data_IF_743854447890
#
_entry.id   IF_743854447890
#
_cell.length_a   1.000
_cell.length_b   1.000
_cell.length_c   1.000
_cell.angle_alpha   90.00
_cell.angle_beta   90.00
_cell.angle_gamma   90.00
#
_symmetry.space_group_name_H-M   'P 1'
#
loop_
_entity.id
_entity.type
_entity.pdbx_description
1 polymer ?
#
# COMPACT_ATOMS: atom_id res chain seq x y z
N UNK A 1 -20.84 -15.59 55.59
CA UNK A 1 -21.70 -15.64 54.25
C UNK A 1 -21.54 -14.98 53.28
N UNK A 2 -21.04 -14.84 52.37
CA UNK A 2 -20.53 -13.77 51.05
C UNK A 2 -21.69 -13.23 50.82
N UNK A 3 -21.60 -12.11 50.61
CA UNK A 3 -21.47 -11.18 48.80
C UNK A 3 -20.94 -10.11 48.57
N UNK A 4 -19.87 -9.69 47.84
CA UNK A 4 -19.65 -8.79 47.72
C UNK A 4 -20.15 -7.74 46.43
N UNK A 5 -20.97 -6.92 46.57
CA UNK A 5 -21.09 -5.65 45.20
C UNK A 5 -20.04 -5.61 43.97
N UNK A 6 -20.21 -6.00 42.85
CA UNK A 6 -18.77 -5.98 41.93
C UNK A 6 -19.02 -4.64 41.29
N UNK A 7 -17.83 -3.30 41.56
CA UNK A 7 -17.51 -2.63 40.56
C UNK A 7 -17.40 -2.92 39.00
N UNK A 8 -17.82 -1.60 38.34
CA UNK A 8 -17.21 -2.10 37.02
C UNK A 8 -16.21 -2.09 36.63
N UNK A 9 -15.39 -2.97 35.98
CA UNK A 9 -14.32 -3.31 35.88
C UNK A 9 -14.12 -1.79 34.10
N UNK A 10 -13.71 -0.75 34.95
CA UNK A 10 -13.52 0.30 33.47
C UNK A 10 -11.89 -0.21 32.47
N UNK A 11 -12.24 -1.13 31.42
CA UNK A 11 -11.66 -1.81 30.67
C UNK A 11 -10.49 -0.82 30.14
N UNK A 12 -9.34 -1.21 30.60
CA UNK A 12 -8.55 -0.09 30.22
C UNK A 12 -8.12 -0.01 28.68
N UNK A 13 -8.50 0.05 27.92
CA UNK A 13 -9.04 0.02 26.29
C UNK A 13 -7.25 1.20 26.05
N UNK A 14 -5.97 0.56 26.38
CA UNK A 14 -5.13 0.64 25.85
C UNK A 14 -5.04 1.32 24.31
N UNK A 15 -4.85 2.83 24.05
CA UNK A 15 -4.93 3.09 22.77
C UNK A 15 -3.80 2.07 21.58
N UNK A 16 -3.49 1.48 21.05
CA UNK A 16 -2.64 0.81 20.20
C UNK A 16 -2.45 2.48 19.43
N UNK A 17 -1.38 2.75 19.96
CA UNK A 17 -0.59 3.93 19.21
C UNK A 17 0.76 2.80 18.27
N UNK A 18 0.15 2.10 17.13
CA UNK A 18 0.91 1.07 16.60
C UNK A 18 2.09 2.71 15.93
N UNK A 19 2.88 3.32 16.53
CA UNK A 19 3.62 4.43 16.12
C UNK A 19 4.59 3.29 14.82
N UNK A 20 4.20 3.09 13.57
CA UNK A 20 4.68 2.09 12.61
C UNK A 20 5.49 3.23 11.90
N UNK A 21 6.58 2.72 11.65
CA UNK A 21 7.71 3.86 11.12
C UNK A 21 7.13 4.13 9.79
N UNK A 22 5.82 4.01 9.24
CA UNK A 22 5.47 4.79 8.25
C UNK A 22 5.13 6.21 8.46
N UNK A 23 5.12 6.23 9.98
CA UNK A 23 4.40 7.43 10.65
C UNK A 23 5.79 8.90 10.08
N UNK A 24 7.12 7.88 10.43
CA UNK A 24 8.09 9.24 10.16
C UNK A 24 8.50 9.48 9.06
N UNK A 25 7.82 9.10 8.09
CA UNK A 25 8.22 8.83 6.67
C UNK A 25 7.05 9.63 5.91
N UNK A 26 7.21 10.77 5.39
CA UNK A 26 6.17 11.62 4.54
C UNK A 26 5.88 10.91 3.61
N UNK A 27 4.34 10.26 3.01
CA UNK A 27 4.16 9.56 2.03
C UNK A 27 4.31 8.16 1.84
N UNK A 28 5.10 7.24 2.75
CA UNK A 28 4.60 6.22 2.67
C UNK A 28 3.49 5.56 2.90
N UNK A 29 2.60 5.99 3.69
CA UNK A 29 0.92 5.22 3.60
C UNK A 29 0.40 5.19 2.45
N UNK A 30 0.63 5.89 2.19
CA UNK A 30 0.14 6.32 0.26
C UNK A 30 0.41 5.77 -0.44
N UNK A 31 2.13 5.77 -0.72
CA UNK A 31 2.43 4.25 -1.56
C UNK A 31 2.19 2.79 -1.24
N UNK A 32 2.29 2.64 -0.15
CA UNK A 32 1.66 1.29 0.72
C UNK A 32 -0.03 0.87 0.12
N UNK A 33 -1.02 1.78 0.41
CA UNK A 33 -2.03 1.83 -0.37
C UNK A 33 -2.00 1.80 -1.72
N UNK A 34 -1.22 2.43 -2.47
CA UNK A 34 -1.39 2.00 -3.73
C UNK A 34 -0.65 0.82 -4.29
N UNK A 35 0.07 0.19 -3.50
CA UNK A 35 0.73 -1.09 -4.03
C UNK A 35 -0.54 -1.91 -3.42
N UNK A 36 -1.10 -2.04 -2.74
CA UNK A 36 -2.19 -2.57 -2.48
C UNK A 36 -3.68 -2.44 -3.10
N UNK A 37 -3.86 -1.14 -3.37
CA UNK A 37 -5.16 -1.14 -4.25
C UNK A 37 -4.68 -1.46 -5.71
N UNK A 38 -3.81 -1.56 -6.39
CA UNK A 38 -3.53 -2.13 -7.48
C UNK A 38 -3.42 -3.93 -7.17
N UNK A 39 -3.17 -4.63 -6.77
CA UNK A 39 -3.09 -5.95 -6.49
C UNK A 39 -5.27 -6.09 -6.28
N UNK A 40 -5.46 -5.18 -5.32
CA UNK A 40 -7.05 -5.53 -5.63
C UNK A 40 -7.88 -5.16 -6.76
N UNK A 41 -7.05 -4.14 -7.43
CA UNK A 41 -7.53 -3.88 -9.33
C UNK A 41 -7.59 -4.94 -10.35
N UNK A 42 -6.05 -5.66 -10.45
CA UNK A 42 -5.69 -6.43 -11.06
C UNK A 42 -6.24 -7.51 -10.64
N UNK A 43 -6.27 -8.27 -9.55
CA UNK A 43 -6.81 -9.54 -8.89
C UNK A 43 -7.85 -9.55 -8.99
N UNK A 44 -8.43 -8.96 -8.12
CA UNK A 44 -9.51 -8.81 -7.95
C UNK A 44 -11.22 -8.14 -9.07
N UNK A 45 -10.13 -7.67 -10.00
CA UNK A 45 -11.13 -7.13 -11.00
C UNK A 45 -11.99 -5.80 -10.66
N UNK A 46 -11.70 -4.75 -9.60
CA UNK A 46 -12.22 -4.31 -8.78
C UNK A 46 -12.44 -3.04 -9.59
N UNK A 47 -12.92 -1.94 -9.68
CA UNK A 47 -12.98 -0.75 -10.56
C UNK A 47 -11.97 0.35 -9.28
N UNK A 48 -10.98 0.85 -10.17
CA UNK A 48 -10.23 1.84 -9.48
C UNK A 48 -11.14 3.03 -9.23
N UNK A 49 -11.89 3.26 -9.78
CA UNK A 49 -12.50 4.42 -9.30
C UNK A 49 -13.22 4.80 -7.79
N UNK A 50 -13.96 3.61 -7.98
CA UNK A 50 -14.81 2.97 -6.76
C UNK A 50 -13.92 2.52 -5.40
N UNK A 51 -12.67 2.27 -5.68
CA UNK A 51 -11.19 2.09 -4.98
C UNK A 51 -11.04 3.08 -4.06
N UNK A 52 -10.72 4.18 -5.22
CA UNK A 52 -10.42 5.62 -4.86
C UNK A 52 -11.16 6.40 -4.78
N UNK A 53 -12.74 6.02 -4.51
CA UNK A 53 -13.83 7.11 -3.63
C UNK A 53 -13.46 8.04 -2.47
N UNK A 54 -13.73 9.24 -2.72
CA UNK A 54 -13.22 10.06 -1.07
C UNK A 54 -14.63 9.99 -0.34
N UNK A 55 -15.90 9.19 -0.81
CA UNK A 55 -16.59 8.63 0.40
C UNK A 55 -17.12 7.23 0.65
N UNK A 56 -16.86 6.07 -0.40
CA UNK A 56 -17.19 4.72 -0.23
C UNK A 56 -15.84 4.34 -0.34
N UNK A 57 -15.13 5.21 -0.70
CA UNK A 57 -13.19 3.98 -1.35
C UNK A 57 -12.87 3.12 -0.28
N UNK A 58 -11.69 2.45 -0.47
CA UNK A 58 -11.09 1.74 0.31
C UNK A 58 -10.59 2.14 1.62
N UNK A 59 -10.70 1.79 2.66
CA UNK A 59 -10.59 2.24 4.41
C UNK A 59 -9.73 2.87 4.60
N UNK A 60 -8.51 2.37 3.93
CA UNK A 60 -6.84 3.10 4.04
C UNK A 60 -6.84 3.77 2.47
N UNK A 61 -7.55 4.06 2.22
CA UNK A 61 -7.45 5.17 0.96
C UNK A 61 -8.34 6.86 2.04
N UNK A 62 -9.29 6.12 2.45
CA UNK A 62 -10.28 7.10 3.21
C UNK A 62 -9.32 7.62 4.38
N UNK A 63 -8.76 6.74 5.28
CA UNK A 63 -7.43 7.32 6.45
C UNK A 63 -6.40 7.96 6.01
N UNK A 64 -6.62 8.04 4.58
CA UNK A 64 -5.31 9.60 4.15
C UNK A 64 -5.65 10.92 3.72
N UNK A 65 -4.72 11.92 3.78
CA UNK A 65 -4.84 13.06 3.61
C UNK A 65 -4.94 13.31 2.45
N UNK A 66 -5.66 14.68 1.78
CA UNK A 66 -6.30 14.64 0.56
C UNK A 66 -4.52 14.41 -0.30
N UNK A 67 -3.77 14.96 -0.12
CA UNK A 67 -2.36 15.44 -0.73
C UNK A 67 -2.11 13.57 -0.77
N UNK A 68 -1.54 12.90 -0.01
CA UNK A 68 -1.51 11.41 -0.08
C UNK A 68 -2.51 10.81 -0.96
N UNK A 69 -3.75 11.01 -1.01
CA UNK A 69 -4.99 10.59 -1.94
C UNK A 69 -4.65 11.14 -3.55
N UNK A 70 -4.54 12.10 -3.61
CA UNK A 70 -3.93 12.62 -5.07
C UNK A 70 -2.74 12.22 -5.11
N UNK A 71 -1.51 11.49 -4.60
CA UNK A 71 -0.77 10.77 -4.75
C UNK A 71 -0.86 9.42 -5.26
N UNK A 72 -1.74 8.85 -4.49
CA UNK A 72 -2.32 7.25 -4.50
C UNK A 72 -2.69 7.31 -6.00
N UNK A 73 -3.70 8.60 -6.41
CA UNK A 73 -4.31 8.31 -7.69
C UNK A 73 -3.13 8.25 -8.62
N UNK A 74 -2.32 9.30 -8.46
CA UNK A 74 -1.12 9.76 -9.50
C UNK A 74 -0.64 7.99 -9.65
N UNK A 75 0.01 7.60 -8.90
CA UNK A 75 0.48 5.98 -8.67
C UNK A 75 -0.47 5.18 -9.31
N UNK A 76 -1.80 5.28 -8.97
CA UNK A 76 -2.30 4.09 -10.08
C UNK A 76 -2.57 4.74 -11.25
N UNK A 77 -3.05 5.24 -11.88
CA UNK A 77 -2.55 6.10 -12.89
C UNK A 77 -1.75 5.95 -13.70
N UNK A 78 -0.70 6.19 -13.53
CA UNK A 78 0.57 6.23 -13.81
C UNK A 78 1.14 4.34 -14.25
N UNK A 79 0.62 3.70 -12.85
CA UNK A 79 0.99 1.89 -13.42
C UNK A 79 0.29 0.86 -14.17
N UNK A 80 -0.90 1.82 -14.02
CA UNK A 80 -2.07 0.83 -14.90
C UNK A 80 -1.76 1.61 -16.46
N UNK A 81 -1.76 2.61 -16.90
CA UNK A 81 -1.43 3.44 -18.11
C UNK A 81 -0.04 2.73 -18.70
N UNK A 82 1.10 2.25 -17.75
CA UNK A 82 2.10 2.07 -18.51
C UNK A 82 2.66 0.47 -18.23
N UNK A 83 1.38 0.17 -17.49
CA UNK A 83 1.75 -1.43 -16.80
C UNK A 83 2.18 -2.29 -18.16
N UNK A 84 2.36 -2.52 -19.30
CA UNK A 84 2.57 -3.12 -20.59
C UNK A 84 4.27 -2.71 -20.56
N UNK A 85 4.46 -1.83 -20.46
CA UNK A 85 6.00 -0.71 -20.57
C UNK A 85 7.08 -1.47 -19.21
N UNK A 86 6.05 -1.59 -18.05
CA UNK A 86 6.73 -1.79 -17.42
C UNK A 86 6.97 -3.54 -16.70
N UNK A 87 5.98 -4.21 -17.03
CA UNK A 87 5.79 -5.41 -17.35
C UNK A 87 7.17 -5.59 -18.07
N UNK A 88 7.29 -5.42 -19.45
CA UNK A 88 8.57 -5.77 -20.10
C UNK A 88 10.00 -5.46 -19.34
N UNK A 89 9.85 -4.13 -18.88
CA UNK A 89 11.15 -3.57 -18.20
C UNK A 89 11.54 -4.50 -17.23
N UNK A 90 10.91 -5.02 -16.33
CA UNK A 90 10.82 -6.17 -15.28
C UNK A 90 11.36 -7.28 -15.67
N UNK A 91 10.68 -8.04 -17.00
CA UNK A 91 11.34 -8.70 -17.31
C UNK A 91 12.37 -9.19 -18.00
N UNK A 92 13.00 -8.04 -18.59
CA UNK A 92 14.17 -7.71 -19.59
C UNK A 92 15.25 -7.51 -18.24
N UNK A 93 14.70 -7.35 -17.15
CA UNK A 93 16.17 -7.24 -16.06
C UNK A 93 15.77 -8.16 -15.13
N UNK A 94 15.29 -9.43 -14.88
CA UNK A 94 15.05 -10.73 -14.57
C UNK A 94 15.64 -11.92 -15.49
N UNK A 95 16.83 -12.54 -14.82
CA UNK A 95 17.23 -13.73 -15.43
C UNK A 95 16.10 -15.01 -15.42
N UNK A 96 14.88 -14.66 -14.61
CA UNK A 96 13.92 -15.73 -13.97
C UNK A 96 12.70 -15.19 -13.92
N UNK A 97 11.41 -15.35 -14.36
CA UNK A 97 10.08 -14.54 -13.97
C UNK A 97 9.87 -15.07 -12.77
N UNK A 98 9.33 -13.59 -12.05
CA UNK A 98 8.92 -13.89 -10.63
C UNK A 98 7.68 -15.42 -10.73
N UNK A 99 7.18 -15.99 -9.66
CA UNK A 99 6.72 -17.25 -9.48
C UNK A 99 5.73 -17.19 -9.08
N UNK A 100 4.67 -17.71 -9.78
CA UNK A 100 3.07 -16.88 -9.56
C UNK A 100 2.77 -16.83 -8.30
N UNK A 101 3.40 -17.03 -7.30
CA UNK A 101 2.51 -17.10 -6.04
C UNK A 101 3.55 -15.53 -5.54
N UNK A 102 4.00 -14.77 -6.00
CA UNK A 102 4.69 -13.55 -5.60
C UNK A 102 4.31 -12.22 -5.83
N UNK A 103 2.78 -12.45 -6.19
CA UNK A 103 1.94 -11.69 -6.49
C UNK A 103 2.01 -10.06 -6.12
N UNK A 104 2.31 -10.44 -4.52
CA UNK A 104 2.09 -8.99 -3.92
C UNK A 104 3.64 -8.27 -4.47
N UNK A 105 5.03 -8.89 -4.48
CA UNK A 105 5.73 -8.34 -5.30
C UNK A 105 6.39 -7.95 -6.44
N UNK A 106 5.15 -8.63 -7.37
CA UNK A 106 4.84 -8.37 -8.84
C UNK A 106 4.50 -7.04 -8.97
N UNK A 107 3.64 -6.70 -7.97
CA UNK A 107 2.34 -5.10 -7.52
C UNK A 107 3.68 -4.50 -7.34
N UNK A 108 4.00 -4.65 -6.37
CA UNK A 108 5.45 -3.48 -5.81
C UNK A 108 6.29 -3.45 -6.04
N UNK A 109 6.34 -4.48 -7.18
CA UNK A 109 7.78 -3.84 -8.05
C UNK A 109 7.27 -2.75 -9.70
N UNK A 110 5.88 -3.03 -9.73
CA UNK A 110 5.03 -2.25 -11.09
C UNK A 110 5.07 -0.87 -10.44
N UNK A 111 4.72 -0.52 -8.93
CA UNK A 111 4.62 0.92 -7.99
C UNK A 111 5.63 1.41 -8.47
N UNK A 112 6.94 0.68 -7.62
CA UNK A 112 8.11 1.40 -7.46
C UNK A 112 8.75 1.55 -9.07
N UNK A 113 8.85 0.87 -9.84
CA UNK A 113 8.87 1.44 -11.14
C UNK A 113 8.25 2.81 -12.21
N UNK A 114 6.62 2.75 -12.13
CA UNK A 114 5.70 3.92 -12.23
C UNK A 114 6.19 4.96 -11.29
N UNK A 115 6.76 4.87 -10.20
CA UNK A 115 7.39 5.51 -9.17
C UNK A 115 8.37 6.27 -9.84
N UNK A 116 9.80 6.01 -9.89
CA UNK A 116 10.52 6.43 -10.58
C UNK A 116 10.85 6.85 -12.02
N UNK A 117 9.91 6.07 -12.97
CA UNK A 117 10.09 6.70 -14.30
C UNK A 117 8.77 7.56 -15.00
N UNK A 118 8.16 7.55 -14.35
CA UNK A 118 6.55 8.40 -14.87
C UNK A 118 6.18 9.36 -13.59
N UNK A 119 7.10 9.38 -12.71
CA UNK A 119 6.29 10.48 -11.29
C UNK A 119 7.84 11.40 -10.86
N UNK A 120 8.69 11.13 -11.28
CA UNK A 120 9.74 11.71 -10.58
C UNK A 120 10.04 11.62 -9.03
N UNK A 121 9.85 10.92 -8.58
CA UNK A 121 9.81 10.42 -7.02
C UNK A 121 10.86 10.24 -6.99
N UNK A 122 11.46 10.67 -5.79
CA UNK A 122 12.99 10.50 -5.50
C UNK A 122 13.01 8.91 -5.37
N UNK A 123 14.32 8.33 -5.83
CA UNK A 123 14.60 7.01 -5.49
C UNK A 123 14.67 6.79 -3.97
N UNK A 124 14.93 7.38 -3.35
CA UNK A 124 14.97 6.88 -1.58
C UNK A 124 13.22 6.24 -1.55
N UNK A 125 12.75 7.07 -1.84
CA UNK A 125 11.08 6.48 -1.63
C UNK A 125 10.56 5.52 -1.92
N UNK A 126 11.42 5.05 -3.39
CA UNK A 126 10.95 3.40 -3.76
C UNK A 126 11.93 2.52 -2.97
N UNK A 127 12.85 2.61 -2.25
CA UNK A 127 13.46 1.80 -0.97
C UNK A 127 13.24 1.56 -0.04
N UNK A 128 12.47 2.65 0.45
CA UNK A 128 11.53 2.70 1.31
C UNK A 128 10.32 1.72 1.18
N UNK A 129 9.74 1.97 0.38
CA UNK A 129 8.70 0.92 -0.08
C UNK A 129 8.65 -0.44 -0.45
N UNK A 130 10.14 -0.55 -1.01
CA UNK A 130 10.83 -1.72 -1.29
C UNK A 130 10.85 -2.47 0.36
N UNK A 131 11.87 -1.62 1.49
CA UNK A 131 12.18 -2.39 2.46
C UNK A 131 10.75 -2.48 3.81
N UNK A 132 9.64 -1.60 3.73
CA UNK A 132 8.55 -2.39 4.02
C UNK A 132 8.01 -3.36 4.02
N UNK A 133 7.99 -3.71 2.48
CA UNK A 133 7.18 -4.97 1.88
C UNK A 133 8.43 -5.91 1.87
N UNK A 134 9.31 -5.79 2.09
CA UNK A 134 10.07 -7.24 2.63
C UNK A 134 9.84 -7.26 3.90
N UNK A 135 9.29 -6.30 4.89
CA UNK A 135 9.05 -6.53 6.23
C UNK A 135 7.73 -6.95 6.45
N UNK A 136 6.87 -6.48 5.64
CA UNK A 136 5.70 -7.13 5.24
C UNK A 136 5.22 -8.66 4.96
N UNK A 137 6.28 -9.32 4.10
CA UNK A 137 6.36 -10.42 3.30
C UNK A 137 6.54 -11.66 4.87
N UNK A 138 5.43 -12.06 4.83
CA UNK A 138 5.63 -13.31 5.88
C UNK A 138 5.94 -14.47 5.58
N UNK A 139 7.61 -14.92 5.07
CA UNK A 139 7.90 -15.92 4.79
C UNK A 139 7.21 -17.26 5.41
#
# INVERSE_FOLDING_TARGET
>A
MNDKKPAPKRGNKKPLTSNSAADLRPGLAARLCAARLLGAVIEKNTSLDGLTDNTHGHPQYLALEPRDRALVRAILGSALRNRGSIERAINKRLDRPLPENAVALKHLLHVAIAQIFYLDLPDHSAVDLAVEAANSDPR
#
